data_IF_929130003347
#
_entry.id   IF_929130003347
#
_cell.length_a   1.000
_cell.length_b   1.000
_cell.length_c   1.000
_cell.angle_alpha   90.00
_cell.angle_beta   90.00
_cell.angle_gamma   90.00
#
_symmetry.space_group_name_H-M   'P 1'
#
loop_
_entity.id
_entity.type
_entity.pdbx_description
1 polymer ?
#
# COMPACT_ATOMS: atom_id res chain seq x y z
N UNK A 1 9.38 -5.23 44.21
CA UNK A 1 9.68 -4.00 43.89
C UNK A 1 11.28 -4.40 43.02
N UNK A 2 10.55 -3.54 41.95
CA UNK A 2 12.03 -3.23 40.33
C UNK A 2 13.28 -2.47 41.31
N UNK A 3 14.75 -2.63 41.80
CA UNK A 3 15.16 -1.57 41.78
C UNK A 3 16.15 -1.54 40.70
N UNK A 4 16.51 -2.27 39.67
CA UNK A 4 17.29 -1.51 38.78
C UNK A 4 17.07 -2.56 37.80
N UNK A 5 16.58 -1.92 36.17
CA UNK A 5 16.71 -2.07 35.01
C UNK A 5 17.37 -2.05 33.98
N UNK A 6 17.98 -3.15 33.36
CA UNK A 6 19.09 -2.53 31.66
C UNK A 6 18.45 -3.25 30.79
N UNK A 7 18.51 -2.69 29.50
CA UNK A 7 18.57 -3.38 28.11
C UNK A 7 19.70 -2.90 27.06
N UNK A 8 19.78 -3.73 26.52
CA UNK A 8 20.73 -3.44 25.49
C UNK A 8 19.89 -3.46 24.08
N UNK A 9 20.08 -2.91 23.23
CA UNK A 9 19.70 -2.96 21.37
C UNK A 9 20.81 -3.85 20.61
N UNK A 10 20.44 -4.72 20.70
CA UNK A 10 21.30 -5.22 19.26
C UNK A 10 20.80 -5.56 17.99
N UNK A 11 21.46 -5.04 17.17
CA UNK A 11 21.62 -4.75 16.04
C UNK A 11 21.71 -5.99 15.08
N UNK A 12 20.66 -6.43 14.16
CA UNK A 12 20.79 -7.53 13.39
C UNK A 12 21.43 -7.36 11.86
N UNK A 13 22.63 -7.52 12.07
CA UNK A 13 23.57 -7.31 11.06
C UNK A 13 24.30 -8.59 10.72
N UNK A 14 25.42 -8.02 9.35
CA UNK A 14 26.18 -9.02 8.68
C UNK A 14 27.00 -10.19 9.75
N UNK A 15 27.43 -9.08 10.57
CA UNK A 15 28.17 -9.61 11.71
C UNK A 15 27.70 -11.16 12.75
N UNK A 16 26.01 -11.02 12.38
CA UNK A 16 25.60 -12.03 13.20
C UNK A 16 25.40 -13.49 12.62
N UNK A 17 25.87 -12.97 11.16
CA UNK A 17 25.16 -14.24 10.08
C UNK A 17 25.97 -15.40 10.01
N UNK A 18 26.97 -15.46 11.15
CA UNK A 18 28.07 -16.51 11.32
C UNK A 18 26.95 -17.98 13.02
N UNK A 19 26.57 -16.84 13.17
CA UNK A 19 25.61 -17.36 14.47
C UNK A 19 24.46 -18.28 13.86
N UNK A 20 24.44 -19.49 13.37
CA UNK A 20 23.24 -20.11 12.95
C UNK A 20 23.00 -21.23 13.54
N UNK A 21 21.50 -21.46 14.19
CA UNK A 21 21.48 -22.88 14.88
C UNK A 21 20.91 -23.78 13.40
N UNK A 22 21.93 -24.53 13.54
CA UNK A 22 21.54 -25.83 12.49
C UNK A 22 20.62 -26.64 12.20
N UNK A 23 19.61 -26.73 13.50
CA UNK A 23 18.64 -27.58 14.02
C UNK A 23 17.22 -26.70 13.28
N UNK A 24 17.64 -25.64 13.34
CA UNK A 24 16.45 -24.80 13.15
C UNK A 24 16.01 -24.47 11.14
N UNK A 25 17.61 -24.00 10.92
CA UNK A 25 17.98 -24.26 9.41
C UNK A 25 17.78 -25.60 8.65
N UNK A 26 17.81 -26.74 9.28
CA UNK A 26 17.99 -27.70 8.89
C UNK A 26 15.81 -28.45 8.55
N UNK A 27 15.83 -28.14 9.55
CA UNK A 27 14.12 -28.05 9.79
C UNK A 27 13.30 -27.07 9.12
N UNK A 28 13.53 -25.97 8.80
CA UNK A 28 12.88 -24.91 7.76
C UNK A 28 13.40 -25.12 6.61
N UNK A 29 14.13 -25.75 6.10
CA UNK A 29 14.94 -26.24 4.67
C UNK A 29 13.80 -26.63 3.58
N UNK A 30 12.80 -27.46 4.00
CA UNK A 30 12.04 -28.27 3.31
C UNK A 30 10.67 -27.22 2.79
N UNK A 31 10.24 -26.36 4.17
CA UNK A 31 9.41 -25.69 4.01
C UNK A 31 9.47 -24.08 3.23
N UNK A 32 10.70 -23.45 3.32
CA UNK A 32 11.37 -23.06 2.63
C UNK A 32 11.20 -23.13 1.33
N UNK A 33 11.79 -24.35 0.69
CA UNK A 33 12.24 -24.97 -0.64
C UNK A 33 10.89 -24.88 -1.21
N UNK A 34 9.54 -25.59 -0.83
CA UNK A 34 8.43 -25.50 -1.12
C UNK A 34 7.66 -24.26 -1.16
N UNK A 35 7.86 -23.22 -0.57
CA UNK A 35 7.60 -21.43 -0.60
C UNK A 35 8.16 -20.88 -1.79
N UNK A 36 9.81 -21.00 -1.87
CA UNK A 36 10.45 -20.86 -2.95
C UNK A 36 9.92 -21.27 -4.14
N UNK A 37 9.61 -22.14 -4.49
CA UNK A 37 9.35 -22.87 -5.38
C UNK A 37 7.51 -22.40 -5.79
N UNK A 38 6.95 -22.45 -4.88
CA UNK A 38 5.40 -21.04 -4.90
C UNK A 38 5.84 -19.78 -5.33
N UNK A 39 6.56 -18.47 -4.96
CA UNK A 39 6.59 -17.98 -4.43
C UNK A 39 7.60 -17.20 -5.81
N UNK A 40 8.53 -17.59 -6.09
CA UNK A 40 9.35 -17.08 -6.82
C UNK A 40 8.83 -17.35 -8.45
N UNK A 41 7.82 -17.60 -9.06
CA UNK A 41 7.20 -17.63 -10.40
C UNK A 41 7.05 -16.31 -10.61
N UNK A 42 7.59 -15.70 -11.72
CA UNK A 42 7.59 -14.51 -12.44
C UNK A 42 5.96 -14.43 -12.83
N UNK A 43 5.39 -13.17 -12.76
CA UNK A 43 3.87 -12.80 -12.82
C UNK A 43 3.68 -11.59 -13.87
N UNK A 44 5.18 -10.71 -13.75
CA UNK A 44 4.92 -9.73 -14.39
C UNK A 44 6.31 -8.76 -14.75
N UNK A 45 6.99 -7.83 -15.00
CA UNK A 45 7.75 -7.11 -15.54
C UNK A 45 7.85 -5.50 -14.84
N UNK A 46 8.81 -5.32 -14.23
CA UNK A 46 9.28 -3.72 -13.82
C UNK A 46 9.91 -3.28 -14.50
N UNK A 47 9.58 -2.17 -15.86
CA UNK A 47 10.40 -1.32 -16.22
C UNK A 47 11.56 -0.22 -15.89
N UNK A 48 11.07 0.09 -14.78
CA UNK A 48 12.06 0.56 -13.45
C UNK A 48 11.73 0.14 -11.97
N UNK A 49 11.96 1.25 -11.37
CA UNK A 49 11.98 0.74 -9.86
C UNK A 49 10.90 1.41 -9.41
N UNK A 50 10.20 0.76 -8.57
CA UNK A 50 8.92 1.46 -8.05
C UNK A 50 9.28 1.43 -6.38
N UNK A 51 9.42 2.46 -6.00
CA UNK A 51 9.68 3.19 -4.36
C UNK A 51 8.48 3.69 -3.97
N UNK A 52 8.71 3.55 -2.73
CA UNK A 52 7.75 3.99 -1.31
C UNK A 52 8.16 5.21 -0.95
N UNK A 53 7.64 6.19 -0.73
CA UNK A 53 7.76 7.99 -0.49
C UNK A 53 6.71 8.97 -0.59
N UNK A 54 6.83 9.35 -0.01
CA UNK A 54 5.66 10.47 0.11
C UNK A 54 6.18 11.90 -0.82
N UNK A 55 5.95 13.07 -1.12
CA UNK A 55 3.61 12.86 -1.00
C UNK A 55 3.36 12.08 -2.29
N UNK A 56 4.23 11.37 -3.20
CA UNK A 56 3.80 10.69 -4.47
C UNK A 56 4.73 10.22 -4.42
N UNK A 57 4.54 8.83 -5.03
CA UNK A 57 5.80 7.81 -5.71
C UNK A 57 5.07 6.49 -6.59
N UNK A 58 5.99 5.90 -7.33
CA UNK A 58 5.83 5.24 -8.31
C UNK A 58 4.86 3.89 -7.95
N UNK A 59 5.70 3.45 -6.74
CA UNK A 59 4.67 2.02 -5.88
C UNK A 59 3.04 2.45 -5.67
N UNK A 60 2.91 3.92 -5.39
CA UNK A 60 1.76 4.13 -4.57
C UNK A 60 0.87 4.32 -6.13
N UNK A 61 1.48 5.20 -6.75
CA UNK A 61 0.47 4.90 -8.13
C UNK A 61 0.41 3.93 -8.84
N UNK A 62 1.02 2.85 -8.73
CA UNK A 62 1.04 1.86 -9.42
C UNK A 62 0.05 0.76 -8.61
N UNK A 63 0.08 0.93 -7.32
CA UNK A 63 -0.97 -0.40 -6.45
C UNK A 63 -2.14 0.48 -6.45
N UNK A 64 -2.41 2.00 -6.60
CA UNK A 64 -3.70 2.79 -6.48
C UNK A 64 -4.43 2.50 -8.13
N UNK A 65 -3.87 2.32 -8.93
CA UNK A 65 -4.18 2.16 -10.72
C UNK A 65 -4.58 0.47 -10.86
N UNK A 66 -3.74 -0.08 -10.14
CA UNK A 66 -4.05 -1.47 -10.26
C UNK A 66 -5.35 -2.21 -9.52
N UNK A 67 -5.49 -1.15 -8.29
CA UNK A 67 -6.84 -1.61 -6.84
C UNK A 67 -8.05 -1.11 -8.40
N UNK A 68 -7.95 0.42 -8.51
CA UNK A 68 -9.01 0.91 -9.22
C UNK A 68 -9.31 0.12 -10.74
N UNK A 69 -8.46 -0.26 -11.32
CA UNK A 69 -8.85 -1.27 -12.51
C UNK A 69 -9.33 -2.50 -11.76
N UNK A 70 -8.61 -3.44 -11.23
CA UNK A 70 -9.69 -4.15 -10.50
C UNK A 70 -11.10 -4.15 -10.27
N UNK A 71 -11.35 -3.33 -9.07
CA UNK A 71 -12.84 -2.91 -9.12
C UNK A 71 -13.48 -2.61 -9.71
N UNK A 72 -13.21 -1.74 -11.34
CA UNK A 72 -13.98 -1.41 -12.61
C UNK A 72 -14.16 -3.13 -13.25
N UNK A 73 -13.40 -3.92 -12.75
CA UNK A 73 -13.36 -5.06 -13.25
C UNK A 73 -14.88 -5.70 -12.73
N UNK A 74 -14.42 -5.95 -11.46
CA UNK A 74 -15.77 -6.52 -10.79
C UNK A 74 -16.84 -5.69 -10.02
N UNK A 75 -16.51 -4.68 -10.28
CA UNK A 75 -17.96 -3.83 -10.16
C UNK A 75 -18.74 -3.40 -11.33
N UNK A 76 -19.09 -3.61 -12.10
CA UNK A 76 -19.59 -3.49 -13.39
C UNK A 76 -20.30 -1.29 -13.08
N UNK A 77 -21.26 -1.16 -11.94
CA UNK A 77 -21.19 0.18 -11.83
C UNK A 77 -19.66 0.73 -11.69
N UNK A 78 -19.89 2.22 -12.28
CA UNK A 78 -18.71 3.35 -12.06
C UNK A 78 -18.04 3.60 -10.81
N UNK A 79 -16.73 2.89 -10.63
CA UNK A 79 -15.88 3.38 -9.59
C UNK A 79 -15.14 4.31 -10.07
N UNK A 80 -15.38 5.53 -9.36
CA UNK A 80 -14.83 6.44 -9.52
C UNK A 80 -13.18 6.84 -9.01
N UNK A 81 -13.18 6.64 -8.19
CA UNK A 81 -11.37 6.60 -7.55
C UNK A 81 -11.28 5.43 -6.73
N UNK A 82 -9.97 5.17 -6.18
CA UNK A 82 -8.98 4.28 -5.20
C UNK A 82 -8.18 4.55 -4.40
N UNK A 83 -8.70 4.21 -2.74
CA UNK A 83 -7.22 4.65 -2.27
C UNK A 83 -6.71 3.92 -1.66
N UNK A 84 -5.39 3.97 -1.38
CA UNK A 84 -4.60 3.25 -1.03
C UNK A 84 -3.37 3.64 0.22
N UNK A 85 -3.22 3.19 1.04
CA UNK A 85 -2.31 3.50 2.43
C UNK A 85 -1.12 3.50 2.24
N UNK A 86 -0.33 4.46 2.34
CA UNK A 86 1.33 4.27 2.25
C UNK A 86 1.77 3.28 3.96
N UNK A 87 0.71 3.35 4.57
CA UNK A 87 1.53 2.03 5.65
C UNK A 87 1.23 0.98 4.86
N UNK A 88 0.58 0.42 4.18
CA UNK A 88 -0.51 -1.16 3.63
C UNK A 88 1.40 -1.31 2.45
N UNK A 89 2.16 -0.13 2.36
CA UNK A 89 3.24 -0.86 1.27
C UNK A 89 4.59 -0.77 2.08
N UNK A 90 4.99 -2.15 2.22
CA UNK A 90 6.14 -2.42 3.11
C UNK A 90 7.67 -2.60 2.78
N UNK A 91 7.44 -2.83 1.17
CA UNK A 91 9.06 -2.71 0.84
C UNK A 91 9.10 -1.88 -0.93
N UNK A 92 10.13 -2.05 -1.61
CA UNK A 92 10.24 -1.33 -2.44
C UNK A 92 10.59 -2.41 -3.98
N UNK A 93 10.39 -2.33 -4.68
CA UNK A 93 10.82 -3.08 -6.02
C UNK A 93 11.92 -2.61 -6.51
N UNK A 94 12.64 -3.53 -7.29
CA UNK A 94 13.73 -3.31 -8.25
C UNK A 94 12.88 -3.23 -9.64
N UNK A 95 13.82 -2.56 -10.81
CA UNK A 95 13.71 -3.16 -12.18
C UNK A 95 13.91 -4.76 -12.40
N UNK A 96 12.97 -5.43 -13.23
CA UNK A 96 13.00 -6.35 -13.38
C UNK A 96 11.90 -7.52 -12.89
N UNK A 97 11.99 -8.54 -13.26
CA UNK A 97 10.91 -9.63 -12.77
C UNK A 97 10.37 -9.47 -11.69
N UNK A 98 9.18 -9.11 -11.87
CA UNK A 98 7.85 -9.10 -10.87
C UNK A 98 7.51 -10.73 -10.45
N UNK A 99 7.33 -11.29 -8.74
CA UNK A 99 6.76 -12.37 -8.72
C UNK A 99 6.21 -12.72 -7.71
N UNK A 100 5.52 -13.53 -7.18
CA UNK A 100 4.71 -13.83 -5.85
C UNK A 100 4.93 -13.10 -4.80
N UNK A 101 6.00 -13.46 -4.51
CA UNK A 101 6.66 -13.23 -3.74
C UNK A 101 6.79 -11.77 -3.25
N UNK A 102 7.14 -10.76 -4.42
CA UNK A 102 7.40 -9.37 -4.26
C UNK A 102 5.72 -9.04 -3.95
N UNK A 103 4.89 -9.73 -4.11
CA UNK A 103 3.36 -8.96 -3.51
C UNK A 103 3.20 -9.24 -2.51
N UNK A 104 3.67 -10.38 -1.46
CA UNK A 104 3.38 -10.95 -0.38
C UNK A 104 4.40 -10.06 0.29
N UNK A 105 5.61 -9.78 0.01
CA UNK A 105 6.30 -9.00 0.85
C UNK A 105 5.59 -7.49 0.68
N UNK A 106 5.09 -6.94 -0.56
CA UNK A 106 4.73 -5.66 -0.39
C UNK A 106 3.34 -5.27 0.24
N UNK A 107 2.41 -6.36 0.23
CA UNK A 107 1.40 -6.64 0.89
C UNK A 107 1.16 -7.25 1.65
N UNK A 108 1.44 -8.19 3.06
CA UNK A 108 1.62 -8.90 3.76
C UNK A 108 0.33 -9.15 4.50
N UNK A 109 -1.48 -8.83 4.35
CA UNK A 109 -2.58 -8.95 4.88
C UNK A 109 -3.54 -8.98 4.14
N UNK A 110 -4.30 -9.86 4.14
CA UNK A 110 -5.47 -10.69 4.29
C UNK A 110 -7.06 -9.30 4.15
N UNK A 111 -6.30 -8.32 3.32
CA UNK A 111 -7.06 -7.64 3.13
C UNK A 111 -8.47 -8.03 1.86
N UNK A 112 -9.63 -7.66 2.39
CA UNK A 112 -10.47 -7.49 0.88
C UNK A 112 -10.92 -6.08 0.11
N UNK A 113 -10.52 -5.85 -1.08
CA UNK A 113 -11.19 -5.00 -1.97
C UNK A 113 -12.88 -4.71 -1.26
N UNK A 114 -12.79 -3.38 -0.86
CA UNK A 114 -14.33 -3.02 -0.96
C UNK A 114 -14.47 -1.80 -1.73
N UNK A 115 -16.08 -1.28 -2.20
CA UNK A 115 -15.83 -0.44 -2.78
C UNK A 115 -17.39 0.84 -1.78
N UNK A 116 -17.18 1.69 -1.68
CA UNK A 116 -17.61 2.55 -0.78
C UNK A 116 -18.60 4.09 -1.41
N UNK A 117 -19.34 4.26 -0.81
CA UNK A 117 -20.18 5.36 -1.36
C UNK A 117 -19.96 6.60 -0.68
N UNK A 118 -19.15 7.10 -1.24
CA UNK A 118 -18.91 8.19 -0.29
C UNK A 118 -19.60 9.59 -0.54
N UNK A 119 -20.21 11.04 -0.34
CA UNK A 119 -20.54 11.77 -0.39
C UNK A 119 -19.31 12.93 -0.99
N UNK A 120 -18.96 13.85 -1.15
CA UNK A 120 -17.88 14.90 -2.26
C UNK A 120 -17.70 15.42 -1.01
N UNK A 121 -18.18 15.94 -0.37
CA UNK A 121 -18.04 16.79 1.14
C UNK A 121 -16.79 15.50 1.67
N UNK A 122 -17.22 14.29 1.92
CA UNK A 122 -16.14 13.35 3.07
C UNK A 122 -15.17 13.17 2.01
N UNK A 123 -15.17 13.38 0.54
CA UNK A 123 -13.65 13.29 -0.28
C UNK A 123 -13.06 14.42 -0.20
N UNK A 124 -13.82 15.68 0.10
CA UNK A 124 -12.93 16.89 0.19
C UNK A 124 -12.24 16.65 1.65
N UNK A 125 -12.99 16.21 2.55
CA UNK A 125 -12.00 16.43 4.15
C UNK A 125 -10.97 15.30 4.01
N UNK A 126 -11.19 14.03 3.05
CA UNK A 126 -9.89 13.28 3.15
C UNK A 126 -9.01 14.05 2.40
N UNK A 127 -9.47 14.65 1.60
CA UNK A 127 -8.16 15.47 0.95
C UNK A 127 -7.39 16.44 1.59
N UNK A 128 -8.35 17.17 2.47
CA UNK A 128 -7.41 18.22 3.64
C UNK A 128 -6.59 16.95 4.52
N UNK A 129 -7.36 15.53 4.83
CA UNK A 129 -6.37 15.14 5.75
C UNK A 129 -4.80 14.69 4.76
N UNK A 130 -4.99 13.98 3.59
CA UNK A 130 -3.99 13.50 2.89
C UNK A 130 -2.85 14.81 2.85
N UNK A 131 -3.70 15.97 2.43
CA UNK A 131 -2.54 17.57 2.14
C UNK A 131 -2.07 17.79 3.49
N UNK A 132 -2.65 17.16 4.90
CA UNK A 132 -1.72 17.39 6.18
C UNK A 132 -0.54 16.12 6.51
N UNK A 133 -1.08 15.18 5.83
CA UNK A 133 -0.52 13.96 6.29
C UNK A 133 0.99 13.65 5.41
N UNK A 134 0.72 14.32 4.13
CA UNK A 134 2.14 14.06 3.70
C UNK A 134 1.67 13.42 1.93
N UNK A 135 0.43 12.71 2.16
CA UNK A 135 -0.17 12.43 1.21
C UNK A 135 -0.09 10.47 1.33
N UNK A 136 -1.18 10.46 0.12
CA UNK A 136 -1.89 8.91 0.10
C UNK A 136 -1.89 8.20 -1.29
N UNK A 137 -1.70 6.75 -1.44
CA UNK A 137 -2.13 6.33 -2.96
C UNK A 137 -3.24 6.88 -3.69
N UNK A 138 -3.46 7.43 -4.43
CA UNK A 138 -4.80 7.65 -4.99
C UNK A 138 -5.34 7.16 -6.50
N UNK A 139 -5.80 6.85 -7.07
CA UNK A 139 -6.29 6.45 -8.78
C UNK A 139 -7.63 7.31 -9.01
N UNK A 140 -8.07 7.69 -10.01
CA UNK A 140 -8.85 8.50 -10.51
C UNK A 140 -9.09 10.40 -10.42
N UNK A 141 -8.17 10.04 -8.80
CA UNK A 141 -8.56 11.48 -8.07
C UNK A 141 -7.39 12.22 -8.49
N UNK A 142 -7.61 13.86 -8.89
CA UNK A 142 -6.30 14.43 -9.08
C UNK A 142 -6.15 15.47 -7.76
N UNK A 143 -5.18 15.57 -7.24
CA UNK A 143 -5.44 16.88 -5.92
C UNK A 143 -3.30 17.81 -6.05
N UNK A 144 -4.10 18.63 -6.04
CA UNK A 144 -2.98 19.59 -5.78
C UNK A 144 -2.83 20.58 -4.41
N UNK A 145 -2.17 20.31 -3.73
CA UNK A 145 -1.86 21.20 -2.20
C UNK A 145 -0.71 21.50 -2.26
N UNK A 146 -0.62 22.80 -1.35
CA UNK A 146 0.25 23.81 -0.70
C UNK A 146 -0.07 23.92 0.78
N UNK A 147 1.47 23.52 1.00
CA UNK A 147 1.81 23.85 2.82
C UNK A 147 0.43 23.34 3.44
N UNK A 148 0.05 21.87 3.35
CA UNK A 148 -1.09 21.44 3.88
C UNK A 148 -2.68 21.83 3.67
N UNK A 149 -2.53 22.40 2.69
CA UNK A 149 -3.51 23.23 2.17
C UNK A 149 -4.10 22.67 0.93
N UNK A 150 -5.42 22.28 0.51
CA UNK A 150 -6.04 21.09 -0.77
C UNK A 150 -6.38 22.56 -1.75
N UNK A 151 -5.95 23.22 -2.94
CA UNK A 151 -5.92 24.30 -3.65
C UNK A 151 -6.79 23.94 -4.61
N UNK A 152 -6.77 22.41 -5.16
CA UNK A 152 -8.06 21.73 -5.81
C UNK A 152 -8.21 20.29 -5.89
N UNK A 153 -8.94 19.67 -5.64
CA UNK A 153 -9.11 18.20 -6.01
C UNK A 153 -10.45 18.25 -7.24
N UNK A 154 -10.06 17.13 -7.96
CA UNK A 154 -10.67 16.58 -9.21
C UNK A 154 -10.85 15.29 -9.10
N UNK A 155 -12.12 14.67 -9.75
CA UNK A 155 -11.85 13.12 -10.17
C UNK A 155 -12.56 13.64 -11.45
N UNK A 156 -12.44 12.21 -12.68
CA UNK A 156 -12.53 12.51 -13.68
C UNK A 156 -11.91 13.93 -14.44
N UNK A 157 -11.33 14.61 -13.84
CA UNK A 157 -11.07 15.93 -14.67
C UNK A 157 -11.85 16.81 -14.02
N UNK A 158 -13.17 16.80 -13.79
CA UNK A 158 -14.33 17.45 -13.30
C UNK A 158 -14.00 17.72 -11.70
N UNK A 159 -14.28 18.74 -11.10
CA UNK A 159 -14.03 19.35 -9.47
C UNK A 159 -15.56 18.60 -8.65
N UNK A 160 -14.89 17.75 -7.66
CA UNK A 160 -15.14 17.64 -6.72
C UNK A 160 -16.88 18.18 -5.96
N UNK A 161 -17.87 17.97 -6.29
CA UNK A 161 -19.04 18.69 -5.92
C UNK A 161 -19.95 18.05 -4.43
N UNK A 162 -19.76 18.93 -3.72
CA UNK A 162 -19.66 18.46 -2.20
C UNK A 162 -21.22 17.70 -1.76
N UNK A 163 -22.14 18.02 -2.60
CA UNK A 163 -23.66 17.61 -2.31
C UNK A 163 -23.84 15.76 -3.33
N UNK A 164 -22.93 15.64 -4.19
CA UNK A 164 -22.75 14.49 -5.13
C UNK A 164 -22.37 13.47 -4.28
N UNK A 165 -22.26 12.02 -5.16
CA UNK A 165 -22.33 10.81 -4.35
C UNK A 165 -20.57 10.13 -5.49
N UNK A 166 -19.89 9.86 -4.90
CA UNK A 166 -18.81 9.04 -5.25
C UNK A 166 -18.95 7.71 -5.26
N UNK A 167 -17.93 6.68 -5.61
CA UNK A 167 -17.72 5.77 -5.56
C UNK A 167 -16.34 5.12 -5.71
N UNK A 168 -16.20 5.01 -4.04
CA UNK A 168 -14.00 4.44 -3.81
C UNK A 168 -14.07 3.54 -3.32
N UNK A 169 -13.08 3.01 -4.68
CA UNK A 169 -12.63 1.55 -3.83
C UNK A 169 -11.45 1.76 -2.83
N UNK A 170 -11.14 0.69 -2.57
CA UNK A 170 -10.01 0.70 -0.85
C UNK A 170 -10.33 -0.80 -0.17
N UNK A 171 -9.41 -1.00 0.76
CA UNK A 171 -9.47 -1.91 1.52
C UNK A 171 -10.41 -2.04 2.26
N UNK A 172 -10.81 -2.89 3.02
CA UNK A 172 -11.76 -3.22 4.17
C UNK A 172 -10.84 -2.43 5.47
N UNK A 173 -9.31 -2.91 6.01
CA UNK A 173 -9.01 -2.11 6.71
C UNK A 173 -9.48 -0.60 6.61
N UNK A 174 -9.08 0.22 5.95
CA UNK A 174 -9.18 1.54 5.41
C UNK A 174 -10.80 2.01 5.75
N UNK A 175 -11.54 1.19 5.52
CA UNK A 175 -13.22 1.21 5.39
C UNK A 175 -13.27 1.45 6.79
N UNK A 176 -12.90 1.06 7.77
CA UNK A 176 -13.46 0.49 9.42
C UNK A 176 -12.47 1.64 9.78
N UNK A 177 -11.89 2.63 9.28
CA UNK A 177 -11.14 3.72 9.78
C UNK A 177 -9.83 3.46 10.85
N UNK A 178 -9.19 2.89 10.65
CA UNK A 178 -8.44 1.95 11.34
C UNK A 178 -6.80 2.82 11.26
N UNK A 179 -6.64 3.54 9.94
CA UNK A 179 -5.89 4.78 9.29
C UNK A 179 -5.52 5.55 9.76
#
# INVERSE_FOLDING_TARGET
>A
RVTKASGEILMIDSTLDAIQDSNYIYAMAPIKADLEAQLCVPIGYAPVALAVHQPECTMLNWASDALLAKARELFPELVDMAVVNIGGMRCNWGAGDITFKHVFELMPFDNELVVLTMQGKDILDLCNIFAQTGGQGVAGLRMVAKDGVVISARIDGKQIMPDAYYTVATSDYLSQGTD
#
